data_IF_666850259743
#
_entry.id   IF_666850259743
#
_cell.length_a   1.000
_cell.length_b   1.000
_cell.length_c   1.000
_cell.angle_alpha   90.00
_cell.angle_beta   90.00
_cell.angle_gamma   90.00
#
_symmetry.space_group_name_H-M   'P 1'
#
loop_
_entity.id
_entity.type
_entity.pdbx_description
1 polymer ?
#
# COMPACT_ATOMS: atom_id res chain seq x y z
N UNK A 1 -0.39 41.19 -1.32
CA UNK A 1 -0.01 40.53 -2.63
C UNK A 1 -1.40 39.21 -2.81
N UNK A 2 -2.30 39.55 -3.94
CA UNK A 2 -3.37 38.78 -4.24
C UNK A 2 -3.02 37.27 -5.06
N UNK A 3 -2.49 36.45 -4.96
CA UNK A 3 -2.20 35.50 -5.71
C UNK A 3 -3.26 35.14 -6.60
N UNK A 4 -3.07 35.23 -7.44
CA UNK A 4 -4.45 34.73 -8.60
C UNK A 4 -5.34 33.60 -8.60
N UNK A 5 -6.88 34.25 -8.39
CA UNK A 5 -7.80 32.90 -8.34
C UNK A 5 -7.94 32.39 -9.21
N UNK A 6 -7.81 31.09 -9.63
CA UNK A 6 -8.19 30.32 -10.57
C UNK A 6 -9.55 30.38 -11.00
N UNK A 7 -10.14 30.91 -11.88
CA UNK A 7 -11.55 30.75 -12.46
C UNK A 7 -11.65 29.04 -12.76
N UNK A 8 -11.46 28.65 -11.89
CA UNK A 8 -12.48 26.97 -12.05
C UNK A 8 -13.80 26.86 -12.70
N UNK A 9 -14.22 26.82 -13.49
CA UNK A 9 -15.63 26.97 -13.97
C UNK A 9 -16.43 25.07 -14.55
N UNK A 10 -17.27 24.95 -14.47
CA UNK A 10 -18.24 24.28 -14.94
C UNK A 10 -17.58 22.62 -14.05
N UNK A 11 -17.14 21.57 -15.42
CA UNK A 11 -16.62 20.12 -14.59
C UNK A 11 -15.62 20.09 -14.07
N UNK A 12 -15.01 20.85 -14.70
CA UNK A 12 -13.05 21.59 -14.00
C UNK A 12 -13.26 21.51 -12.58
N UNK A 13 -14.18 22.56 -12.11
CA UNK A 13 -14.44 22.55 -11.01
C UNK A 13 -15.56 21.90 -9.95
N UNK A 14 -15.76 21.34 -10.32
CA UNK A 14 -16.65 19.31 -9.86
C UNK A 14 -15.35 18.69 -9.52
N UNK A 15 -14.31 18.53 -10.51
CA UNK A 15 -13.35 17.62 -10.45
C UNK A 15 -12.62 17.67 -8.59
N UNK A 16 -11.90 19.31 -9.09
CA UNK A 16 -11.14 19.99 -7.99
C UNK A 16 -11.69 19.66 -6.91
N UNK A 17 -12.95 20.11 -6.62
CA UNK A 17 -13.66 20.02 -5.33
C UNK A 17 -13.85 18.67 -5.20
N UNK A 18 -14.14 17.70 -5.65
CA UNK A 18 -14.20 16.65 -4.96
C UNK A 18 -13.00 15.62 -4.69
N UNK A 19 -11.62 15.98 -5.91
CA UNK A 19 -10.83 15.68 -5.32
C UNK A 19 -10.02 16.43 -3.93
N UNK A 20 -10.55 17.47 -3.66
CA UNK A 20 -9.73 18.37 -2.68
C UNK A 20 -10.36 17.66 -1.25
N UNK A 21 -12.18 17.38 -1.40
CA UNK A 21 -12.97 17.11 -0.42
C UNK A 21 -11.97 15.66 -0.24
N UNK A 22 -11.87 14.83 -1.05
CA UNK A 22 -11.36 13.49 -0.69
C UNK A 22 -10.33 13.81 -0.24
N UNK A 23 -9.32 14.63 -0.49
CA UNK A 23 -8.18 14.75 0.73
C UNK A 23 -8.39 15.41 2.00
N UNK A 24 -9.70 16.13 2.01
CA UNK A 24 -9.54 16.86 3.36
C UNK A 24 -10.55 15.76 4.42
N UNK A 25 -11.24 14.95 3.87
CA UNK A 25 -11.70 13.58 4.43
C UNK A 25 -10.90 12.70 5.43
N UNK A 26 -9.12 12.98 4.94
CA UNK A 26 -8.54 12.23 5.54
C UNK A 26 -8.07 13.11 6.25
N UNK A 27 -8.06 13.83 6.65
CA UNK A 27 -7.45 15.12 7.74
C UNK A 27 -8.55 15.16 8.77
N UNK A 28 -7.89 15.35 10.41
CA UNK A 28 -8.38 15.35 11.53
C UNK A 28 -9.38 16.84 11.35
N UNK A 29 -10.30 16.13 11.75
CA UNK A 29 -12.26 17.51 11.77
C UNK A 29 -11.65 18.55 12.80
N UNK A 30 -10.82 18.47 14.13
CA UNK A 30 -10.11 19.29 14.52
C UNK A 30 -9.06 20.44 14.34
N UNK A 31 -8.11 20.14 13.15
CA UNK A 31 -7.41 21.12 12.63
C UNK A 31 -7.94 21.61 11.41
N UNK A 32 -8.23 20.49 10.47
CA UNK A 32 -8.92 20.94 9.20
C UNK A 32 -10.53 20.36 9.20
N UNK A 33 -11.22 21.07 9.53
CA UNK A 33 -12.77 21.40 9.08
C UNK A 33 -12.75 21.24 7.98
N UNK A 34 -13.96 20.29 7.38
CA UNK A 34 -14.67 20.32 6.11
C UNK A 34 -15.30 21.74 6.10
N UNK A 35 -15.15 22.70 5.05
CA UNK A 35 -16.54 24.05 5.73
C UNK A 35 -15.88 24.66 3.79
N UNK A 36 -17.30 25.33 3.62
CA UNK A 36 -17.27 26.18 2.46
C UNK A 36 -16.13 27.11 2.39
N UNK A 37 -16.12 27.63 3.31
CA UNK A 37 -14.61 28.74 3.71
C UNK A 37 -12.99 28.09 3.49
N UNK A 38 -13.44 27.07 4.44
CA UNK A 38 -11.77 26.01 4.02
C UNK A 38 -11.53 24.98 2.58
N UNK A 39 -12.67 24.86 2.04
CA UNK A 39 -12.71 24.36 0.66
C UNK A 39 -12.20 25.95 -0.28
N UNK A 40 -12.88 26.41 -0.05
CA UNK A 40 -12.90 27.99 -0.72
C UNK A 40 -11.40 28.43 -0.65
N UNK A 41 -11.12 28.49 0.51
CA UNK A 41 -9.23 29.00 0.78
C UNK A 41 -8.06 28.45 -0.17
N UNK A 42 -8.95 26.50 -0.05
CA UNK A 42 -7.65 25.26 -0.52
C UNK A 42 -7.94 25.83 -2.02
N UNK A 43 -9.08 25.69 -1.99
CA UNK A 43 -9.43 25.71 -4.08
C UNK A 43 -8.33 26.82 -4.79
N UNK A 44 -8.97 28.22 -4.06
CA UNK A 44 -8.31 29.51 -4.05
C UNK A 44 -9.47 29.91 -5.21
N UNK A 45 -11.11 29.63 -4.83
CA UNK A 45 -12.28 30.36 -5.27
C UNK A 45 -12.92 30.69 -4.44
N UNK A 46 -14.18 31.55 -5.26
CA UNK A 46 -14.75 32.04 -4.61
C UNK A 46 -15.98 31.69 -3.63
N UNK A 47 -16.04 31.92 -2.98
CA UNK A 47 -17.26 30.91 -1.81
C UNK A 47 -18.72 31.15 -2.66
N UNK A 48 -18.82 32.48 -3.61
CA UNK A 48 -20.17 32.67 -4.49
C UNK A 48 -20.34 31.61 -5.66
N UNK A 49 -18.48 31.14 -5.67
CA UNK A 49 -18.75 29.64 -7.23
C UNK A 49 -19.33 28.65 -6.58
N UNK A 50 -18.47 28.40 -4.93
CA UNK A 50 -19.51 27.23 -4.56
C UNK A 50 -20.65 27.21 -4.83
N UNK A 51 -21.63 27.86 -3.99
CA UNK A 51 -22.66 28.28 -4.11
C UNK A 51 -23.87 28.21 -5.20
N UNK A 52 -23.16 29.25 -6.15
CA UNK A 52 -23.61 29.15 -7.59
C UNK A 52 -24.17 27.91 -8.12
N UNK A 53 -22.97 26.39 -7.86
CA UNK A 53 -23.36 25.14 -8.47
C UNK A 53 -23.60 24.27 -7.44
N UNK A 54 -24.39 24.50 -6.68
CA UNK A 54 -24.82 23.98 -5.44
C UNK A 54 -23.96 22.92 -4.93
N UNK A 55 -22.76 22.84 -4.49
CA UNK A 55 -21.51 22.11 -4.10
C UNK A 55 -22.31 21.82 -2.69
N UNK A 56 -22.67 22.49 -1.63
CA UNK A 56 -23.37 22.52 -0.18
C UNK A 56 -23.54 21.35 0.21
N UNK A 57 -24.73 20.79 -0.68
CA UNK A 57 -25.48 19.19 -0.24
C UNK A 57 -23.75 18.16 0.37
N UNK A 58 -22.53 18.35 -1.08
CA UNK A 58 -21.67 17.69 -1.32
C UNK A 58 -20.90 17.99 0.06
N UNK A 59 -20.68 19.24 0.00
CA UNK A 59 -19.60 19.71 1.33
C UNK A 59 -19.98 18.73 2.55
N UNK A 60 -21.40 19.21 2.84
CA UNK A 60 -21.86 18.78 4.03
C UNK A 60 -22.13 17.20 4.21
N UNK A 61 -22.15 16.09 3.44
CA UNK A 61 -22.16 15.06 3.10
C UNK A 61 -20.31 14.35 3.65
N UNK A 62 -19.72 14.97 2.92
CA UNK A 62 -18.02 14.92 3.17
C UNK A 62 -18.03 15.01 4.64
N UNK A 63 -18.34 16.48 5.17
CA UNK A 63 -17.86 16.92 6.41
C UNK A 63 -18.85 15.72 7.56
N UNK A 64 -19.81 15.37 7.08
CA UNK A 64 -20.39 13.96 7.68
C UNK A 64 -19.34 12.66 7.49
N UNK A 65 -18.58 12.33 6.40
CA UNK A 65 -17.69 11.21 6.49
C UNK A 65 -16.59 11.42 6.86
N UNK A 66 -16.14 12.95 7.13
CA UNK A 66 -14.93 12.93 8.42
C UNK A 66 -15.20 12.66 9.53
N UNK A 67 -16.26 13.50 9.93
CA UNK A 67 -16.50 13.12 11.16
C UNK A 67 -16.79 11.22 11.71
N UNK A 68 -17.95 10.90 11.25
CA UNK A 68 -17.65 9.05 10.98
C UNK A 68 -16.52 8.88 11.14
N UNK A 69 -15.54 9.00 10.37
CA UNK A 69 -14.38 8.30 9.97
C UNK A 69 -13.97 8.42 11.37
N UNK A 70 -13.63 9.98 11.34
CA UNK A 70 -13.05 9.79 12.58
C UNK A 70 -13.56 9.65 13.94
N UNK A 71 -14.46 9.86 14.27
CA UNK A 71 -14.98 9.13 15.32
C UNK A 71 -15.31 7.87 15.41
N UNK A 72 -15.33 6.74 14.39
CA UNK A 72 -15.07 5.63 14.54
C UNK A 72 -13.31 5.39 14.33
N UNK A 73 -12.61 6.23 14.31
CA UNK A 73 -11.00 5.99 14.02
C UNK A 73 -10.29 5.70 15.42
N UNK A 74 -10.99 5.89 16.29
CA UNK A 74 -10.86 5.79 18.09
C UNK A 74 -10.35 4.65 18.00
N UNK A 75 -11.05 3.51 17.26
CA UNK A 75 -10.88 2.05 16.95
C UNK A 75 -10.17 1.46 16.04
N UNK A 76 -10.08 2.13 14.68
CA UNK A 76 -9.71 1.91 13.64
C UNK A 76 -7.71 2.76 13.91
N UNK A 77 -7.24 3.44 14.70
CA UNK A 77 -5.95 3.96 14.97
C UNK A 77 -5.73 2.64 15.80
N UNK A 78 -6.36 2.08 16.80
CA UNK A 78 -5.95 1.01 17.63
C UNK A 78 -5.66 -0.43 16.70
N UNK A 79 -6.40 -0.58 15.53
CA UNK A 79 -6.11 -1.33 14.70
C UNK A 79 -5.29 -1.25 12.96
N UNK A 80 -4.87 -0.14 13.47
CA UNK A 80 -3.83 0.30 12.30
C UNK A 80 -2.24 0.36 13.10
N UNK A 81 -2.15 0.31 14.45
CA UNK A 81 -1.05 -0.23 14.67
C UNK A 81 -0.27 -1.39 14.92
N UNK A 82 -1.10 -2.50 14.87
CA UNK A 82 -1.29 -3.94 14.67
C UNK A 82 -0.97 -4.32 13.29
N UNK A 83 -1.93 -3.57 12.38
CA UNK A 83 -1.39 -3.92 11.06
C UNK A 83 0.23 -3.50 10.47
N UNK A 84 0.54 -1.88 11.20
CA UNK A 84 1.81 -1.66 10.60
C UNK A 84 2.92 -2.68 10.91
N UNK A 85 2.69 -3.24 12.18
CA UNK A 85 3.84 -3.86 12.76
C UNK A 85 3.74 -5.25 12.05
N UNK A 86 2.55 -5.74 11.76
CA UNK A 86 2.44 -7.19 10.75
C UNK A 86 3.25 -6.80 9.50
N UNK A 87 2.90 -5.56 8.89
CA UNK A 87 3.81 -5.15 7.69
C UNK A 87 4.86 -5.30 7.98
N UNK A 88 5.50 -4.25 8.77
CA UNK A 88 6.91 -4.68 9.27
C UNK A 88 7.58 -5.85 9.49
N UNK A 89 6.76 -6.94 10.02
CA UNK A 89 6.89 -8.05 10.28
C UNK A 89 6.87 -9.00 8.92
N UNK A 90 6.47 -8.97 8.23
CA UNK A 90 6.60 -9.31 6.68
C UNK A 90 7.21 -8.95 6.19
N UNK A 91 7.87 -7.58 5.95
CA UNK A 91 9.13 -7.00 5.16
C UNK A 91 9.95 -7.72 5.89
N UNK A 92 10.45 -7.81 7.26
CA UNK A 92 11.62 -8.97 7.45
C UNK A 92 11.11 -10.31 6.93
N UNK A 93 10.70 -10.75 7.00
CA UNK A 93 10.50 -12.16 6.64
C UNK A 93 10.89 -12.38 5.15
N UNK A 94 10.27 -11.68 4.01
CA UNK A 94 10.46 -11.32 3.03
C UNK A 94 11.76 -11.42 3.06
N UNK A 95 12.92 -10.50 3.61
CA UNK A 95 13.68 -10.31 3.68
C UNK A 95 15.00 -11.29 4.02
N UNK A 96 14.95 -11.82 4.91
CA UNK A 96 14.78 -12.93 5.57
C UNK A 96 15.02 -14.32 4.20
N UNK A 97 13.77 -14.48 4.13
CA UNK A 97 13.98 -15.50 2.79
C UNK A 97 14.17 -15.39 1.18
N UNK A 98 14.54 -14.13 1.12
CA UNK A 98 15.23 -13.46 -0.40
C UNK A 98 16.88 -13.96 0.17
N UNK A 99 17.32 -13.51 1.00
CA UNK A 99 18.93 -13.75 1.63
C UNK A 99 18.86 -15.42 1.83
N UNK A 100 17.91 -16.21 2.12
CA UNK A 100 18.54 -17.38 2.14
C UNK A 100 18.22 -17.88 0.68
N UNK A 101 17.09 -17.57 -0.17
CA UNK A 101 17.17 -17.96 -1.44
C UNK A 101 18.41 -17.82 -2.38
N UNK A 102 18.94 -16.33 -2.58
CA UNK A 102 20.22 -15.78 -2.70
C UNK A 102 21.14 -17.66 -2.34
N UNK A 103 21.12 -17.40 -1.32
CA UNK A 103 22.79 -18.58 -0.76
C UNK A 103 22.57 -19.90 -1.12
N UNK A 104 21.02 -20.26 -1.28
CA UNK A 104 20.40 -21.41 -2.02
C UNK A 104 21.24 -21.27 -3.46
N UNK A 105 20.84 -20.36 -3.61
CA UNK A 105 21.23 -20.01 -5.28
C UNK A 105 22.81 -20.26 -5.51
N UNK A 106 23.64 -19.37 -4.81
CA UNK A 106 25.00 -19.57 -4.50
C UNK A 106 25.70 -20.89 -4.61
N UNK A 107 25.35 -21.76 -3.40
CA UNK A 107 25.49 -23.09 -3.17
C UNK A 107 25.08 -24.18 -4.34
N UNK A 108 24.15 -23.94 -5.48
CA UNK A 108 23.82 -24.67 -6.26
C UNK A 108 24.63 -24.34 -7.29
N UNK A 109 25.18 -23.03 -7.86
CA UNK A 109 25.93 -22.45 -8.74
C UNK A 109 27.11 -23.12 -8.76
N UNK A 110 27.68 -22.90 -7.27
CA UNK A 110 28.91 -23.69 -7.02
C UNK A 110 29.08 -25.23 -7.56
N UNK A 111 27.91 -25.79 -6.80
CA UNK A 111 27.68 -27.47 -7.25
C UNK A 111 27.84 -27.72 -8.65
N UNK A 112 26.82 -27.11 -9.11
CA UNK A 112 26.84 -27.24 -10.81
C UNK A 112 28.54 -26.61 -11.44
N UNK A 113 29.01 -25.91 -11.48
CA UNK A 113 30.16 -25.20 -11.99
C UNK A 113 31.41 -26.23 -11.40
N UNK A 114 31.49 -27.03 -10.64
CA UNK A 114 32.32 -27.77 -9.47
C UNK A 114 31.68 -29.24 -10.50
N UNK A 115 30.30 -29.70 -10.23
CA UNK A 115 29.82 -30.97 -11.37
C UNK A 115 30.64 -30.72 -12.91
N UNK A 116 30.14 -29.60 -13.76
CA UNK A 116 31.24 -29.39 -14.95
C UNK A 116 32.56 -29.70 -15.33
N UNK A 117 33.45 -29.30 -14.02
CA UNK A 117 34.87 -29.29 -13.57
C UNK A 117 35.02 -30.68 -13.55
N UNK A 118 34.59 -31.42 -12.88
CA UNK A 118 34.92 -32.62 -12.82
C UNK A 118 34.16 -33.47 -14.13
N UNK A 119 33.30 -32.58 -14.96
CA UNK A 119 33.11 -33.88 -16.46
C UNK A 119 31.61 -34.27 -15.83
N UNK A 120 30.62 -34.41 -14.78
CA UNK A 120 30.15 -35.15 -14.69
C UNK A 120 28.70 -34.07 -14.60
N UNK A 121 27.57 -34.64 -15.25
CA UNK A 121 25.86 -34.08 -15.36
C UNK A 121 25.51 -33.53 -14.04
N UNK A 122 25.14 -32.31 -13.84
CA UNK A 122 24.89 -32.17 -12.91
C UNK A 122 23.36 -32.82 -12.37
N UNK A 123 22.82 -33.07 -13.35
CA UNK A 123 21.54 -33.12 -12.81
C UNK A 123 21.44 -34.92 -12.52
N UNK A 124 22.61 -35.50 -12.70
CA UNK A 124 22.54 -36.97 -12.06
C UNK A 124 22.92 -36.84 -10.59
N UNK A 125 23.34 -35.96 -10.37
CA UNK A 125 23.49 -35.58 -8.62
C UNK A 125 22.04 -35.64 -7.64
N UNK A 126 20.97 -35.81 -8.31
CA UNK A 126 20.20 -35.17 -8.26
C UNK A 126 18.76 -36.52 -7.86
N UNK A 127 19.23 -37.83 -9.13
CA UNK A 127 18.43 -38.91 -9.52
C UNK A 127 18.44 -39.50 -8.29
N UNK A 128 17.20 -40.13 -7.94
CA UNK A 128 17.28 -40.98 -6.22
C UNK A 128 17.23 -41.88 -6.43
N UNK A 129 18.73 -42.16 -5.28
CA UNK A 129 19.32 -43.39 -5.26
C UNK A 129 18.57 -44.68 -4.55
N UNK A 130 18.84 -45.82 -6.07
CA UNK A 130 18.10 -46.52 -5.52
C UNK A 130 17.99 -47.24 -4.58
N UNK A 131 17.39 -47.51 -4.36
CA UNK A 131 16.35 -48.32 -2.92
C UNK A 131 18.00 -49.87 -2.52
N UNK A 132 18.46 -49.35 -1.54
CA UNK A 132 19.64 -50.71 -1.45
C UNK A 132 18.66 -52.20 -1.31
N UNK A 133 19.38 -52.95 -2.20
CA UNK A 133 18.49 -54.21 -2.46
C UNK A 133 19.07 -55.10 -1.27
N UNK A 134 17.95 -55.58 -0.41
CA UNK A 134 17.78 -56.10 0.95
C UNK A 134 17.76 -57.69 0.63
N UNK A 135 18.89 -58.35 0.91
CA UNK A 135 19.29 -59.88 0.35
C UNK A 135 18.60 -60.36 1.62
N UNK A 136 16.98 -60.78 1.60
CA UNK A 136 16.88 -61.47 2.73
C UNK A 136 17.31 -62.82 2.76
N UNK A 137 18.52 -63.09 3.35
CA UNK A 137 18.85 -64.54 3.97
C UNK A 137 17.34 -65.10 4.19
N UNK A 138 16.75 -66.37 4.28
CA UNK A 138 15.75 -67.25 4.89
C UNK A 138 16.61 -68.38 5.16
N UNK A 139 17.31 -68.40 6.28
CA UNK A 139 17.96 -69.57 6.97
C UNK A 139 17.11 -70.79 6.85
#
# INVERSE_FOLDING_TARGET
>A
MARGRRQLRGDKLKAAILAELGRMSNLSPKTDPISISSLADRLKVSRQSIYSNKFKPLVDEFAELQRSNYNQNIEVGIKRKPLEKRIEDLEKENADLKARLDNYIERWVAIEYNARMMGINADDLFVVAPKPLRSIRRK
#
